data_IF_619687872741
#
_entry.id   IF_619687872741
#
_cell.length_a   1.000
_cell.length_b   1.000
_cell.length_c   1.000
_cell.angle_alpha   90.00
_cell.angle_beta   90.00
_cell.angle_gamma   90.00
#
_symmetry.space_group_name_H-M   'P 1'
#
loop_
_entity.id
_entity.type
_entity.pdbx_description
1 polymer ?
#
# COMPACT_ATOMS: atom_id res chain seq x y z
N UNK A 1 -18.80 -7.70 -38.11
CA UNK A 1 -17.43 -8.23 -37.53
C UNK A 1 -16.77 -6.88 -37.22
N UNK A 2 -16.21 -6.29 -36.44
CA UNK A 2 -15.42 -5.49 -36.35
C UNK A 2 -13.71 -5.56 -36.45
N UNK A 3 -12.95 -4.93 -37.14
CA UNK A 3 -11.55 -5.59 -36.95
C UNK A 3 -11.27 -5.80 -35.20
N UNK A 4 -10.68 -6.47 -35.13
CA UNK A 4 -10.05 -7.09 -34.02
C UNK A 4 -8.79 -6.27 -34.18
N UNK A 5 -8.95 -4.46 -33.26
CA UNK A 5 -7.90 -3.58 -33.44
C UNK A 5 -7.63 -3.73 -32.04
N UNK A 6 -5.62 -2.82 -31.99
CA UNK A 6 -5.23 -2.87 -30.97
C UNK A 6 -5.56 -1.10 -30.41
N UNK A 7 -6.13 -1.05 -29.33
CA UNK A 7 -6.40 0.41 -28.71
C UNK A 7 -5.12 0.80 -27.91
N UNK A 8 -4.27 2.05 -28.32
CA UNK A 8 -3.50 2.75 -27.60
C UNK A 8 -4.80 3.84 -26.71
N UNK A 9 -3.93 3.67 -25.42
CA UNK A 9 -4.49 4.47 -24.50
C UNK A 9 -3.49 5.58 -24.04
N UNK A 10 -4.41 6.94 -23.81
CA UNK A 10 -3.29 8.02 -23.09
C UNK A 10 -4.47 7.91 -21.88
N UNK A 11 -2.88 7.67 -21.00
CA UNK A 11 -3.12 7.25 -19.22
C UNK A 11 -3.01 8.26 -18.05
N UNK A 12 -3.62 8.54 -17.41
CA UNK A 12 -3.50 9.67 -16.28
C UNK A 12 -2.56 9.24 -15.17
N UNK A 13 -1.37 10.00 -15.15
CA UNK A 13 -0.19 9.94 -13.45
C UNK A 13 -0.89 10.72 -12.30
N UNK A 14 -1.35 10.20 -11.34
CA UNK A 14 -1.31 10.80 -10.04
C UNK A 14 -0.24 11.15 -9.14
N UNK A 15 0.00 12.72 -8.80
CA UNK A 15 1.04 12.89 -8.26
C UNK A 15 0.98 13.10 -6.89
N UNK A 16 0.84 11.91 -6.04
CA UNK A 16 1.06 11.87 -4.51
C UNK A 16 1.94 12.48 -3.81
N UNK A 17 1.70 12.87 -3.09
CA UNK A 17 3.47 13.20 -1.90
C UNK A 17 4.71 12.24 -2.14
N UNK A 18 3.86 11.14 -1.91
CA UNK A 18 4.72 9.59 -1.55
C UNK A 18 5.77 9.64 -2.56
N UNK A 19 5.18 9.90 -4.15
CA UNK A 19 5.75 9.31 -5.10
C UNK A 19 7.04 10.39 -5.17
N UNK A 20 8.48 9.20 -6.10
CA UNK A 20 9.18 9.54 -6.12
C UNK A 20 9.14 11.26 -6.79
N UNK A 21 10.20 12.04 -6.61
CA UNK A 21 10.03 13.12 -8.09
C UNK A 21 10.87 13.28 -9.13
N UNK A 22 10.35 13.84 -9.89
CA UNK A 22 11.29 14.18 -11.20
C UNK A 22 11.70 13.06 -12.05
N UNK A 23 12.62 13.40 -12.56
CA UNK A 23 13.13 12.07 -13.61
C UNK A 23 13.40 10.76 -12.92
N UNK A 24 13.27 10.74 -11.43
CA UNK A 24 13.82 9.62 -10.40
C UNK A 24 12.85 9.09 -10.32
N UNK A 25 11.36 9.15 -10.61
CA UNK A 25 10.28 8.16 -10.49
C UNK A 25 10.13 7.38 -12.01
N UNK A 26 9.90 6.33 -11.85
CA UNK A 26 9.26 5.08 -12.90
C UNK A 26 8.26 5.69 -13.80
N UNK A 27 7.53 5.99 -12.79
CA UNK A 27 5.64 6.86 -13.62
C UNK A 27 6.32 7.49 -14.24
N UNK A 28 7.21 8.88 -13.70
CA UNK A 28 7.59 10.21 -14.59
C UNK A 28 8.17 9.11 -16.68
N UNK A 29 9.27 8.45 -15.92
CA UNK A 29 9.94 8.13 -17.20
C UNK A 29 8.98 7.02 -18.12
N UNK A 30 7.93 5.87 -17.48
CA UNK A 30 7.23 5.85 -18.53
C UNK A 30 5.90 6.52 -19.13
N UNK A 31 5.62 7.16 -18.34
CA UNK A 31 4.52 8.47 -18.70
C UNK A 31 4.89 9.38 -19.65
N UNK A 32 6.30 9.59 -19.92
CA UNK A 32 6.89 10.67 -20.68
C UNK A 32 7.31 9.48 -21.92
N UNK A 33 8.12 8.19 -21.97
CA UNK A 33 8.04 7.23 -22.69
C UNK A 33 6.73 7.01 -23.55
N UNK A 34 5.78 6.87 -23.40
CA UNK A 34 4.54 6.53 -23.39
C UNK A 34 3.81 7.58 -23.87
N UNK A 35 4.04 8.69 -24.16
CA UNK A 35 3.19 10.47 -24.41
C UNK A 35 2.22 10.21 -23.64
N UNK A 36 2.04 10.24 -21.97
CA UNK A 36 1.11 10.34 -21.31
C UNK A 36 1.52 11.56 -20.32
N UNK A 37 2.37 12.39 -21.01
CA UNK A 37 2.63 12.98 -20.21
C UNK A 37 3.62 13.74 -21.18
N UNK A 38 3.68 15.24 -21.38
CA UNK A 38 4.40 16.22 -22.36
C UNK A 38 5.74 16.80 -21.70
N UNK A 39 5.94 16.44 -20.39
CA UNK A 39 6.95 17.04 -19.84
C UNK A 39 7.35 16.21 -18.53
N UNK A 40 7.98 16.09 -17.52
CA UNK A 40 9.05 16.04 -15.97
C UNK A 40 9.26 17.09 -15.85
N UNK A 41 8.29 17.57 -14.45
CA UNK A 41 8.95 18.58 -13.78
C UNK A 41 9.88 17.72 -12.64
N UNK A 42 11.27 18.35 -12.41
CA UNK A 42 12.16 17.80 -11.29
C UNK A 42 11.59 18.09 -9.95
N UNK A 43 10.65 19.09 -9.83
CA UNK A 43 10.01 19.36 -7.92
C UNK A 43 8.94 18.36 -7.88
N UNK A 44 8.09 17.92 -8.71
CA UNK A 44 6.65 16.93 -8.80
C UNK A 44 7.13 15.76 -8.47
N UNK A 45 6.29 15.11 -7.21
CA UNK A 45 6.11 13.79 -7.26
C UNK A 45 5.18 13.33 -8.25
N UNK A 46 5.39 12.16 -8.58
CA UNK A 46 4.81 11.15 -10.10
C UNK A 46 5.17 10.00 -9.44
N UNK A 47 3.47 9.66 -8.77
CA UNK A 47 3.51 8.51 -7.62
C UNK A 47 2.48 7.17 -8.41
N UNK A 48 1.82 7.03 -9.13
CA UNK A 48 0.64 6.01 -9.89
C UNK A 48 0.71 6.45 -11.47
N UNK A 49 1.08 5.82 -12.78
CA UNK A 49 0.35 5.88 -13.79
C UNK A 49 -0.84 4.21 -13.19
N UNK A 50 -1.98 5.53 -13.89
CA UNK A 50 -3.18 4.49 -13.94
C UNK A 50 -3.63 4.04 -15.32
N UNK A 51 -3.85 2.94 -15.27
CA UNK A 51 -4.53 1.83 -17.18
C UNK A 51 -6.15 1.28 -16.68
N UNK A 52 -7.22 2.32 -16.87
CA UNK A 52 -8.41 1.29 -16.81
C UNK A 52 -9.33 2.70 -16.94
N UNK A 53 -10.74 1.93 -16.44
CA UNK A 53 -12.32 2.53 -16.05
C UNK A 53 -12.30 3.37 -14.91
N UNK A 54 -11.36 3.97 -14.35
CA UNK A 54 -11.36 3.95 -12.86
C UNK A 54 -12.11 5.71 -13.30
N UNK A 55 -13.56 6.13 -12.12
CA UNK A 55 -14.03 7.39 -12.81
C UNK A 55 -12.89 8.62 -12.37
N UNK A 56 -12.31 8.36 -11.35
CA UNK A 56 -11.34 9.59 -10.41
C UNK A 56 -9.95 9.48 -11.32
N UNK A 57 -9.59 9.05 -12.73
CA UNK A 57 -8.41 9.05 -12.81
C UNK A 57 -8.97 8.23 -14.33
N UNK A 58 -9.73 8.57 -15.59
CA UNK A 58 -10.11 7.61 -16.75
C UNK A 58 -9.62 7.57 -17.35
N UNK A 59 -8.72 6.68 -18.32
CA UNK A 59 -8.08 6.24 -19.34
C UNK A 59 -8.59 6.53 -20.79
N UNK A 60 -7.68 7.57 -21.55
CA UNK A 60 -8.91 7.86 -22.56
C UNK A 60 -8.45 6.61 -23.68
N UNK A 61 -8.81 6.46 -25.14
CA UNK A 61 -9.03 6.12 -26.34
C UNK A 61 -8.47 7.45 -26.95
N UNK A 62 -6.78 7.38 -27.39
CA UNK A 62 -5.89 7.98 -27.97
C UNK A 62 -6.66 8.33 -29.54
N UNK A 63 -6.62 9.35 -29.23
CA UNK A 63 -7.09 10.10 -30.93
C UNK A 63 -8.56 10.28 -31.19
N UNK A 64 -9.15 10.08 -29.58
CA UNK A 64 -10.54 10.26 -29.51
C UNK A 64 -10.67 11.19 -28.62
N UNK A 65 -12.09 11.74 -28.03
CA UNK A 65 -12.60 12.21 -26.50
C UNK A 65 -13.28 10.89 -25.77
N UNK A 66 -12.64 10.06 -26.42
CA UNK A 66 -13.87 8.69 -25.16
C UNK A 66 -13.03 8.13 -24.74
N UNK A 67 -13.39 8.24 -23.08
CA UNK A 67 -13.25 7.49 -22.29
C UNK A 67 -13.20 5.60 -22.41
N UNK A 68 -12.20 5.35 -21.91
CA UNK A 68 -12.09 3.80 -21.89
C UNK A 68 -13.77 2.86 -21.61
N UNK A 69 -13.71 3.43 -20.31
CA UNK A 69 -15.35 3.19 -19.74
C UNK A 69 -16.30 3.53 -21.18
N UNK A 70 -16.18 4.33 -21.60
CA UNK A 70 -17.29 5.32 -22.69
C UNK A 70 -17.37 3.89 -23.73
N UNK A 71 -16.19 3.99 -24.34
CA UNK A 71 -15.84 2.71 -25.38
C UNK A 71 -16.33 1.30 -25.32
N UNK A 72 -16.60 0.94 -23.78
CA UNK A 72 -16.20 -0.79 -23.20
C UNK A 72 -18.21 -0.65 -23.46
N UNK A 73 -18.55 0.61 -23.30
CA UNK A 73 -20.21 0.51 -23.02
C UNK A 73 -20.55 0.43 -24.40
N UNK A 74 -20.27 0.95 -25.31
CA UNK A 74 -20.56 0.65 -26.70
C UNK A 74 -20.08 -0.41 -27.36
N UNK A 75 -18.96 -0.87 -26.77
CA UNK A 75 -18.57 -2.24 -27.28
C UNK A 75 -18.17 -3.05 -26.74
N UNK A 76 -19.22 -3.67 -25.75
CA UNK A 76 -19.05 -4.80 -24.93
C UNK A 76 -18.47 -6.12 -25.03
N UNK A 77 -18.32 -6.41 -26.27
CA UNK A 77 -18.10 -7.44 -26.56
C UNK A 77 -16.15 -7.22 -26.76
N UNK A 78 -15.44 -6.27 -26.72
CA UNK A 78 -14.10 -6.33 -26.38
C UNK A 78 -13.80 -7.05 -24.83
N UNK A 79 -14.41 -6.90 -23.68
CA UNK A 79 -14.46 -7.56 -22.67
C UNK A 79 -14.27 -9.02 -22.63
N UNK A 80 -15.14 -9.81 -23.78
CA UNK A 80 -15.13 -10.90 -23.76
C UNK A 80 -16.18 -11.75 -23.45
N UNK A 81 -16.97 -12.79 -23.60
CA UNK A 81 -18.39 -13.57 -22.85
C UNK A 81 -18.02 -13.74 -21.76
N UNK A 82 -16.64 -14.11 -21.34
CA UNK A 82 -16.82 -14.60 -19.99
C UNK A 82 -17.23 -13.01 -18.76
N UNK A 83 -16.04 -12.11 -19.19
CA UNK A 83 -15.79 -11.28 -18.50
C UNK A 83 -17.29 -10.62 -18.61
N UNK A 84 -18.09 -10.42 -19.67
CA UNK A 84 -19.42 -9.34 -19.51
C UNK A 84 -20.25 -10.60 -18.68
N UNK A 85 -20.54 -12.11 -18.54
CA UNK A 85 -21.18 -12.73 -17.94
C UNK A 85 -21.62 -12.49 -16.36
N UNK A 86 -19.95 -11.83 -15.92
CA UNK A 86 -19.56 -12.05 -14.01
C UNK A 86 -19.61 -10.29 -13.61
N UNK A 87 -19.17 -9.58 -14.50
CA UNK A 87 -18.81 -8.19 -14.18
C UNK A 87 -19.81 -7.09 -15.24
N UNK A 88 -20.26 -7.47 -15.98
CA UNK A 88 -21.44 -6.78 -16.96
C UNK A 88 -20.43 -5.90 -17.70
N UNK A 89 -20.64 -4.89 -17.98
CA UNK A 89 -19.71 -4.02 -19.07
C UNK A 89 -19.05 -2.94 -18.37
N UNK A 90 -18.01 -3.60 -17.21
CA UNK A 90 -17.49 -3.20 -16.43
C UNK A 90 -15.74 -3.94 -16.65
N UNK A 91 -14.76 -2.94 -16.91
CA UNK A 91 -13.60 -3.69 -16.34
C UNK A 91 -12.79 -4.38 -14.99
N UNK A 92 -12.99 -5.75 -14.74
CA UNK A 92 -13.24 -5.80 -13.51
C UNK A 92 -11.76 -5.51 -12.66
N UNK A 93 -10.64 -5.06 -13.62
CA UNK A 93 -9.25 -4.16 -12.48
C UNK A 93 -9.04 -3.31 -12.79
N UNK A 94 -8.41 -2.60 -11.87
CA UNK A 94 -7.55 -1.09 -12.66
C UNK A 94 -5.94 -1.56 -12.29
N UNK A 95 -5.45 -1.33 -13.64
CA UNK A 95 -4.00 -1.41 -13.60
C UNK A 95 -3.37 -0.35 -12.65
N UNK A 96 -1.60 -0.56 -12.90
CA UNK A 96 -1.22 0.69 -12.14
C UNK A 96 0.19 0.14 -12.50
N UNK A 97 1.12 1.21 -12.58
CA UNK A 97 2.26 1.29 -12.55
C UNK A 97 2.85 2.41 -10.63
N UNK A 98 3.47 1.86 -9.82
CA UNK A 98 3.40 2.76 -8.84
C UNK A 98 5.12 2.72 -8.76
N UNK A 99 5.93 4.03 -8.17
CA UNK A 99 7.09 4.49 -8.08
C UNK A 99 7.05 5.43 -6.62
N UNK A 100 7.12 4.55 -5.57
CA UNK A 100 7.39 4.84 -4.23
C UNK A 100 8.60 5.41 -4.00
N UNK A 101 8.31 6.60 -3.42
CA UNK A 101 9.30 7.52 -2.98
C UNK A 101 9.24 7.65 -1.22
N UNK A 102 8.13 7.48 -0.62
CA UNK A 102 7.86 7.32 0.54
C UNK A 102 7.14 5.95 1.03
N UNK A 103 7.46 5.40 2.79
CA UNK A 103 6.36 4.11 2.84
C UNK A 103 5.11 4.86 3.03
N UNK A 104 4.16 4.03 2.16
CA UNK A 104 2.81 3.96 2.17
C UNK A 104 1.96 3.94 3.74
N UNK A 105 0.55 4.67 4.07
CA UNK A 105 0.34 4.05 5.33
C UNK A 105 -0.13 2.25 4.87
N UNK A 106 -0.42 2.11 6.44
CA UNK A 106 -0.74 0.50 7.02
C UNK A 106 -2.15 0.46 6.32
N UNK A 107 -2.67 -0.56 5.40
CA UNK A 107 -3.96 -1.20 5.03
C UNK A 107 -4.27 -2.34 5.38
N UNK A 108 -5.79 -2.73 5.11
CA UNK A 108 -5.93 -3.94 5.11
C UNK A 108 -7.17 -3.87 4.60
N UNK A 109 -7.84 -4.37 2.94
CA UNK A 109 -8.93 -4.20 2.36
C UNK A 109 -10.47 -4.99 3.03
N UNK A 110 -11.61 -4.83 3.18
CA UNK A 110 -12.08 -5.44 3.71
C UNK A 110 -12.88 -6.30 2.95
N UNK A 111 -13.31 -7.65 3.05
CA UNK A 111 -14.39 -8.40 2.36
C UNK A 111 -15.30 -7.88 1.83
N UNK A 112 -15.99 -8.74 0.70
CA UNK A 112 -17.13 -8.50 0.16
C UNK A 112 -18.26 -8.24 0.98
N UNK A 113 -18.54 -9.27 1.47
CA UNK A 113 -19.38 -8.89 2.77
C UNK A 113 -19.19 -7.77 3.72
N UNK A 114 -17.97 -7.62 4.23
CA UNK A 114 -18.02 -6.29 5.13
C UNK A 114 -17.78 -5.24 4.32
N UNK A 115 -17.47 -5.04 3.13
CA UNK A 115 -17.29 -3.51 2.21
C UNK A 115 -18.48 -3.33 1.76
N UNK A 116 -19.59 -4.66 1.71
CA UNK A 116 -21.17 -3.92 1.85
C UNK A 116 -21.39 -3.05 2.59
N UNK A 117 -21.47 -3.51 4.07
CA UNK A 117 -21.92 -3.40 4.92
C UNK A 117 -21.22 -1.67 5.62
N UNK A 118 -19.55 -1.68 5.19
CA UNK A 118 -19.33 -0.61 5.60
C UNK A 118 -19.78 0.64 4.51
N UNK A 119 -20.13 0.31 3.55
CA UNK A 119 -20.35 1.38 2.30
C UNK A 119 -22.10 1.56 3.04
N UNK A 120 -23.02 0.54 3.36
CA UNK A 120 -23.91 1.27 4.21
C UNK A 120 -23.90 1.96 5.05
N UNK A 121 -23.22 1.85 6.13
CA UNK A 121 -22.73 2.42 7.02
C UNK A 121 -22.41 3.57 7.24
N UNK A 122 -21.41 3.83 6.02
CA UNK A 122 -19.92 5.10 6.56
C UNK A 122 -19.52 5.13 4.62
N UNK A 123 -20.85 5.60 3.69
CA UNK A 123 -20.38 5.78 2.72
C UNK A 123 -19.12 6.72 1.90
N UNK A 124 -19.35 7.75 2.68
CA UNK A 124 -18.08 8.71 3.27
C UNK A 124 -16.80 8.14 2.99
N UNK A 125 -16.77 7.49 3.87
CA UNK A 125 -15.54 6.77 4.14
C UNK A 125 -14.88 5.27 3.25
N UNK A 126 -16.05 4.82 2.89
CA UNK A 126 -16.30 3.38 1.79
C UNK A 126 -17.05 3.89 0.57
N UNK A 127 -16.69 4.65 -0.67
CA UNK A 127 -17.26 4.83 -1.68
C UNK A 127 -17.75 4.12 -2.07
N UNK A 128 -17.48 2.27 -2.26
CA UNK A 128 -18.07 1.45 -2.60
C UNK A 128 -18.02 0.17 -2.26
N UNK A 129 -18.97 -1.12 -2.30
CA UNK A 129 -19.34 -2.24 -1.08
C UNK A 129 -18.47 -3.34 -1.92
N UNK A 130 -17.25 -2.63 -2.41
CA UNK A 130 -16.64 -3.78 -3.30
C UNK A 130 -15.41 -4.75 -2.19
N UNK A 131 -14.61 -5.68 -2.53
CA UNK A 131 -13.51 -6.12 -1.60
C UNK A 131 -12.73 -5.55 -2.88
N UNK A 132 -11.50 -5.60 -2.46
CA UNK A 132 -10.40 -5.00 -3.61
C UNK A 132 -9.00 -5.55 -3.15
N UNK A 133 -8.89 -7.09 -3.50
CA UNK A 133 -7.55 -7.83 -3.88
C UNK A 133 -6.84 -7.30 -4.66
N UNK A 134 -5.55 -7.06 -4.48
CA UNK A 134 -4.55 -6.30 -5.11
C UNK A 134 -3.03 -7.16 -5.07
N UNK A 135 -2.69 -7.30 -6.01
CA UNK A 135 -1.52 -8.31 -6.59
C UNK A 135 -0.02 -7.24 -6.82
N UNK A 136 0.94 -7.39 -6.14
CA UNK A 136 2.23 -6.13 -6.79
C UNK A 136 3.03 -6.85 -6.98
N UNK A 137 3.59 -6.67 -8.44
CA UNK A 137 5.05 -7.13 -9.05
C UNK A 137 6.21 -6.36 -9.14
N UNK A 138 7.31 -6.71 -8.77
CA UNK A 138 8.63 -6.05 -8.72
C UNK A 138 8.55 -5.35 -9.76
N UNK A 139 8.68 -4.26 -10.43
CA UNK A 139 9.73 -3.63 -11.45
C UNK A 139 11.06 -3.25 -11.30
N UNK A 140 11.19 -2.97 -9.92
CA UNK A 140 12.59 -2.73 -9.44
C UNK A 140 12.64 -3.24 -8.08
N UNK A 141 13.52 -3.70 -7.70
CA UNK A 141 14.19 -3.95 -5.96
C UNK A 141 12.86 -3.00 -5.29
N UNK A 142 12.05 -3.81 -4.71
CA UNK A 142 10.99 -3.66 -4.04
C UNK A 142 10.49 -4.08 -2.20
N UNK A 143 10.32 -2.88 -1.43
CA UNK A 143 10.28 -3.09 -0.07
C UNK A 143 8.65 -3.66 0.65
N UNK A 144 8.15 -4.27 1.10
CA UNK A 144 6.93 -3.97 1.58
C UNK A 144 6.91 -4.60 3.13
N UNK A 145 5.54 -4.13 3.93
CA UNK A 145 5.21 -4.75 5.15
C UNK A 145 3.58 -5.58 4.61
N UNK A 146 3.72 -7.05 4.86
CA UNK A 146 3.27 -7.92 4.59
C UNK A 146 2.35 -9.15 5.43
N UNK A 147 1.13 -9.13 6.00
CA UNK A 147 0.23 -9.84 7.19
C UNK A 147 1.62 -9.75 8.41
N UNK A 148 0.76 -10.39 9.06
CA UNK A 148 1.13 -10.45 10.78
C UNK A 148 2.72 -11.49 10.66
N UNK A 149 3.83 -11.06 11.16
CA UNK A 149 4.61 -12.35 11.31
C UNK A 149 4.45 -13.64 12.44
N UNK A 150 4.90 -14.64 11.97
CA UNK A 150 4.82 -15.85 13.14
C UNK A 150 4.59 -15.50 14.56
N UNK A 151 3.83 -15.76 15.43
CA UNK A 151 3.27 -15.35 16.67
C UNK A 151 4.49 -14.93 17.30
N UNK A 152 5.39 -16.58 17.72
CA UNK A 152 6.79 -16.61 18.25
C UNK A 152 7.76 -15.10 17.70
N UNK A 153 7.83 -14.78 16.46
CA UNK A 153 8.41 -13.78 16.26
C UNK A 153 8.07 -12.70 16.69
N UNK A 154 7.14 -12.31 17.04
CA UNK A 154 6.87 -11.15 16.97
C UNK A 154 6.97 -11.04 18.99
N UNK A 155 6.65 -12.44 19.95
CA UNK A 155 7.10 -12.37 20.98
C UNK A 155 9.07 -12.34 21.40
N UNK A 156 9.39 -12.87 20.31
CA UNK A 156 10.81 -13.09 20.15
C UNK A 156 11.42 -11.11 19.86
N UNK A 157 11.24 -10.86 19.02
CA UNK A 157 11.50 -9.18 19.01
C UNK A 157 11.05 -8.42 19.92
N UNK A 158 10.09 -8.55 20.67
CA UNK A 158 9.81 -7.71 21.99
C UNK A 158 10.40 -8.02 22.86
N UNK A 159 11.57 -9.40 22.92
CA UNK A 159 12.18 -8.89 24.10
C UNK A 159 13.16 -7.91 23.93
N UNK A 160 13.60 -7.51 22.69
CA UNK A 160 14.33 -6.77 22.63
C UNK A 160 13.71 -4.98 22.56
N UNK A 161 12.49 -4.87 22.45
CA UNK A 161 11.97 -3.71 22.44
C UNK A 161 11.60 -3.53 23.80
N UNK A 162 11.72 -3.38 25.11
CA UNK A 162 11.22 -2.58 26.04
C UNK A 162 10.53 -1.34 25.64
N UNK A 163 10.82 -0.64 25.00
CA UNK A 163 10.12 0.64 24.51
C UNK A 163 8.48 0.32 24.16
N UNK A 164 8.20 -1.01 23.29
CA UNK A 164 7.37 -1.32 22.88
C UNK A 164 6.25 -2.49 23.97
N UNK A 165 7.59 -2.78 24.85
CA UNK A 165 6.38 -3.29 25.89
C UNK A 165 6.16 -2.74 27.26
N UNK A 166 6.52 -1.53 26.96
CA UNK A 166 5.88 0.18 27.94
C UNK A 166 4.27 -0.19 27.22
N UNK A 167 4.32 0.27 25.84
CA UNK A 167 2.93 0.93 24.87
C UNK A 167 1.93 -0.59 25.00
N UNK A 168 2.53 -1.51 25.20
CA UNK A 168 1.48 -2.96 25.88
C UNK A 168 1.24 -3.12 26.80
N UNK A 169 1.89 -2.54 27.94
CA UNK A 169 1.76 -2.60 29.45
C UNK A 169 1.34 -3.58 30.18
N UNK A 170 0.83 -4.10 30.86
CA UNK A 170 0.06 -5.63 31.35
C UNK A 170 0.30 -6.41 30.68
N UNK A 171 -0.14 -6.40 29.10
CA UNK A 171 -0.65 -7.38 28.13
C UNK A 171 0.55 -7.93 28.08
N UNK A 172 1.78 -7.90 28.30
CA UNK A 172 2.88 -8.38 27.94
C UNK A 172 3.42 -9.48 28.42
N UNK A 173 2.57 -9.63 29.95
CA UNK A 173 2.59 -10.52 30.85
C UNK A 173 1.47 -12.02 30.39
N UNK A 174 1.00 -11.34 28.74
CA UNK A 174 -0.18 -12.64 28.66
C UNK A 174 0.91 -13.57 27.34
N UNK A 175 0.61 -14.63 27.28
CA UNK A 175 1.15 -15.48 25.85
C UNK A 175 0.46 -14.53 24.85
N UNK A 176 1.41 -14.86 23.51
CA UNK A 176 0.91 -14.26 21.77
C UNK A 176 0.93 -15.97 21.66
N UNK A 177 0.07 -16.21 21.33
CA UNK A 177 -0.32 -17.80 21.08
C UNK A 177 -1.39 -18.22 19.94
N UNK A 178 -2.25 -17.16 20.07
CA UNK A 178 -3.78 -17.10 18.93
C UNK A 178 -3.60 -15.39 18.21
N UNK A 179 -4.86 -16.23 17.27
CA UNK A 179 -5.57 -15.06 16.91
C UNK A 179 -5.87 -13.92 17.45
N UNK A 180 -6.11 -14.14 18.88
CA UNK A 180 -7.31 -13.54 19.83
C UNK A 180 -6.49 -12.75 20.14
N UNK A 181 -5.53 -13.44 20.82
CA UNK A 181 -3.96 -12.98 21.57
C UNK A 181 -3.81 -11.59 20.81
N UNK A 182 -3.25 -11.55 19.52
CA UNK A 182 -2.62 -10.87 18.46
C UNK A 182 -3.29 -9.89 18.50
N UNK A 183 -4.75 -9.90 18.21
CA UNK A 183 -5.86 -8.95 18.09
C UNK A 183 -6.31 -8.21 18.97
N UNK A 184 -6.05 -8.58 20.15
CA UNK A 184 -5.94 -7.87 21.52
C UNK A 184 -4.68 -7.22 21.67
N UNK A 185 -3.76 -7.55 21.04
CA UNK A 185 -1.71 -7.03 21.10
C UNK A 185 -2.07 -5.70 20.45
N UNK A 186 -2.45 -6.06 18.90
CA UNK A 186 -2.32 -5.14 18.23
C UNK A 186 -3.23 -3.99 18.04
N UNK A 187 -4.58 -4.20 18.60
CA UNK A 187 -5.45 -2.88 19.14
C UNK A 187 -4.81 -2.37 20.32
N UNK A 188 -4.16 -3.09 20.90
CA UNK A 188 -3.76 -2.13 22.30
C UNK A 188 -2.51 -1.29 21.79
N UNK A 189 -1.77 -1.52 20.16
CA UNK A 189 -0.67 -0.86 20.41
C UNK A 189 -1.40 0.32 19.25
N UNK A 190 -2.14 0.19 18.46
CA UNK A 190 -2.85 1.10 17.52
C UNK A 190 -3.72 2.50 17.60
N UNK A 191 -4.51 1.52 19.15
CA UNK A 191 -4.93 2.71 19.63
C UNK A 191 -4.67 3.62 21.23
N UNK A 192 -2.78 3.03 21.16
CA UNK A 192 -2.24 3.56 22.50
C UNK A 192 -2.44 5.38 22.33
N UNK A 193 -2.42 6.15 23.79
CA UNK A 193 -2.42 7.22 23.88
C UNK A 193 -1.21 8.21 23.32
N UNK A 194 -1.41 9.26 22.75
CA UNK A 194 -0.27 9.63 21.78
C UNK A 194 0.98 10.07 23.33
N UNK A 195 0.38 9.96 24.80
CA UNK A 195 0.93 10.55 25.97
C UNK A 195 1.96 9.44 26.19
N UNK A 196 1.19 7.64 25.91
CA UNK A 196 1.75 6.89 26.44
C UNK A 196 2.74 6.33 25.37
N UNK A 197 2.48 6.35 23.85
CA UNK A 197 3.54 5.58 22.88
C UNK A 197 4.60 6.87 22.39
N UNK A 198 4.43 8.09 22.36
CA UNK A 198 5.34 8.93 22.20
C UNK A 198 6.67 8.85 23.19
N UNK A 199 6.43 8.96 23.88
CA UNK A 199 8.27 8.80 24.92
C UNK A 199 8.48 7.49 24.71
N UNK A 200 8.07 6.91 23.76
CA UNK A 200 8.95 5.17 23.97
C UNK A 200 9.06 5.58 22.73
N UNK A 201 8.25 5.26 21.71
CA UNK A 201 8.82 5.79 20.38
C UNK A 201 10.51 6.70 20.05
N UNK A 202 10.36 7.57 21.14
CA UNK A 202 11.60 8.67 20.99
C UNK A 202 12.84 8.10 21.59
N UNK A 203 12.58 7.23 22.98
CA UNK A 203 13.38 6.71 23.33
C UNK A 203 14.33 5.55 22.50
N UNK A 204 13.24 4.38 21.64
CA UNK A 204 13.91 3.82 20.38
C UNK A 204 14.29 4.26 19.40
N UNK A 205 13.74 5.54 19.06
CA UNK A 205 14.82 5.99 17.84
C UNK A 205 16.30 6.56 18.63
N UNK A 206 16.07 7.05 19.70
CA UNK A 206 17.22 7.65 20.09
C UNK A 206 18.31 6.15 20.05
N UNK A 207 17.91 5.30 20.93
CA UNK A 207 18.54 3.57 20.89
C UNK A 207 19.17 3.74 19.97
N UNK A 208 18.63 3.44 18.66
CA UNK A 208 19.03 2.56 17.46
C UNK A 208 19.56 3.74 16.69
N UNK A 209 19.19 5.08 17.08
CA UNK A 209 21.00 5.93 16.19
C UNK A 209 22.20 6.22 16.98
N UNK A 210 22.10 5.71 18.45
CA UNK A 210 23.61 5.57 18.78
C UNK A 210 24.24 4.44 18.42
N UNK A 211 22.84 3.17 18.21
CA UNK A 211 23.71 1.99 17.82
C UNK A 211 24.08 1.32 19.00
N UNK A 212 23.64 2.05 20.42
CA UNK A 212 23.13 1.26 21.68
C UNK A 212 22.50 0.30 21.61
N UNK A 213 23.35 -1.50 21.51
CA UNK A 213 22.74 -2.41 21.85
C UNK A 213 21.37 -2.66 21.26
N UNK A 214 21.51 -2.91 19.44
CA UNK A 214 20.66 -4.07 18.75
C UNK A 214 19.97 -5.40 19.67
N UNK A 215 20.37 -5.42 20.65
CA UNK A 215 20.11 -6.92 21.53
C UNK A 215 18.71 -7.47 20.93
N UNK A 216 18.51 -8.11 20.23
CA UNK A 216 17.11 -8.88 19.95
C UNK A 216 16.05 -8.34 19.09
N UNK A 217 17.04 -7.07 18.19
CA UNK A 217 15.93 -6.47 17.09
C UNK A 217 17.26 -6.72 15.79
N UNK A 218 16.67 -7.29 14.75
CA UNK A 218 17.64 -7.33 13.72
C UNK A 218 18.21 -5.92 13.46
N UNK A 219 19.34 -5.90 12.51
CA UNK A 219 20.09 -4.73 11.70
C UNK A 219 18.83 -4.12 10.85
N UNK A 220 18.33 -5.21 9.97
CA UNK A 220 17.77 -4.86 8.75
C UNK A 220 16.63 -3.92 9.25
N UNK A 221 15.75 -4.50 10.58
CA UNK A 221 14.43 -3.83 10.71
C UNK A 221 14.98 -2.80 11.37
N UNK A 222 16.00 -2.70 12.49
CA UNK A 222 16.30 -1.45 12.92
C UNK A 222 16.74 0.01 11.87
N UNK A 223 17.22 -0.60 10.74
CA UNK A 223 17.36 0.69 9.88
C UNK A 223 16.28 1.02 9.09
N UNK A 224 15.19 -0.21 8.79
CA UNK A 224 13.76 0.27 8.15
C UNK A 224 12.92 1.03 9.03
N UNK A 225 12.85 0.60 10.64
CA UNK A 225 12.43 1.58 11.58
C UNK A 225 12.71 2.39 11.16
N UNK A 226 14.05 2.68 11.35
CA UNK A 226 14.80 4.73 11.40
C UNK A 226 14.56 5.17 10.22
N UNK A 227 14.12 4.63 8.90
CA UNK A 227 13.66 5.18 7.92
C UNK A 227 11.80 5.51 7.78
N UNK A 228 11.34 4.77 8.30
CA UNK A 228 9.96 4.84 8.47
C UNK A 228 9.78 6.06 9.50
N UNK A 229 10.09 6.27 10.61
CA UNK A 229 10.13 6.95 11.41
C UNK A 229 10.43 8.56 10.85
N UNK A 230 11.98 8.28 10.27
CA UNK A 230 12.05 9.46 9.20
C UNK A 230 11.10 10.14 8.49
N UNK A 231 10.27 9.04 7.96
CA UNK A 231 8.79 9.90 7.13
C UNK A 231 7.81 10.01 8.01
N UNK A 232 7.39 9.78 9.00
CA UNK A 232 6.22 9.81 9.43
C UNK A 232 7.06 9.66 11.09
N UNK A 233 7.27 11.10 12.02
CA UNK A 233 7.72 11.13 13.09
C UNK A 233 6.49 11.33 13.85
N UNK A 234 6.60 11.09 14.79
CA UNK A 234 5.43 10.89 16.00
C UNK A 234 4.31 9.77 15.69
N UNK A 235 4.46 9.41 14.68
CA UNK A 235 3.44 8.35 14.16
C UNK A 235 3.31 6.72 14.74
N UNK A 236 2.30 5.99 15.27
CA UNK A 236 2.18 4.92 16.29
C UNK A 236 2.53 3.65 14.71
N UNK A 237 2.43 4.07 13.71
CA UNK A 237 2.30 3.18 12.40
C UNK A 237 4.30 2.22 12.76
N UNK A 238 5.05 3.47 13.15
CA UNK A 238 6.42 2.99 13.52
C UNK A 238 6.69 1.51 14.58
N UNK A 239 5.53 1.57 15.50
CA UNK A 239 5.60 0.35 16.16
C UNK A 239 4.89 -0.88 15.46
N UNK A 240 3.95 -0.70 14.49
CA UNK A 240 3.11 -1.54 13.55
C UNK A 240 4.52 -2.58 12.48
N UNK A 241 5.82 -1.84 12.47
CA UNK A 241 6.75 -2.75 11.36
C UNK A 241 6.88 -3.99 12.20
N UNK A 242 6.79 -4.09 13.81
CA UNK A 242 7.72 -5.10 14.08
C UNK A 242 6.53 -6.41 14.56
N UNK A 243 5.25 -6.39 13.93
CA UNK A 243 4.05 -7.07 14.12
C UNK A 243 4.06 -7.63 12.67
N UNK A 244 4.60 -6.88 11.70
CA UNK A 244 4.47 -7.04 10.39
C UNK A 244 5.51 -7.72 9.63
N UNK A 245 5.48 -9.12 8.30
CA UNK A 245 6.32 -9.15 7.64
C UNK A 245 7.21 -8.27 7.06
N UNK A 246 8.86 -8.20 7.07
CA UNK A 246 8.83 -7.07 6.12
C UNK A 246 9.68 -8.11 4.92
N UNK A 247 9.32 -7.56 3.67
CA UNK A 247 9.59 -8.66 2.86
C UNK A 247 10.43 -7.56 1.47
N UNK A 248 11.16 -8.36 0.77
CA UNK A 248 12.35 -7.96 -0.36
C UNK A 248 11.79 -8.35 -1.25
N UNK A 249 11.40 -8.00 -2.67
CA UNK A 249 10.79 -8.54 -3.83
C UNK A 249 11.98 -7.84 -4.65
N UNK A 250 12.55 -8.79 -5.71
CA UNK A 250 13.09 -8.59 -6.34
C UNK A 250 12.64 -8.50 -8.30
N UNK A 251 12.69 -7.89 -8.92
CA UNK A 251 12.27 -7.49 -10.15
C UNK A 251 11.81 -8.86 -10.78
N UNK A 252 10.63 -9.32 -11.26
CA UNK A 252 9.85 -9.99 -11.57
C UNK A 252 8.87 -11.09 -9.92
N UNK A 253 9.68 -10.85 -9.25
CA UNK A 253 8.69 -11.33 -7.87
C UNK A 253 7.95 -10.41 -7.57
N UNK A 254 6.81 -11.32 -7.30
CA UNK A 254 4.63 -10.81 -6.84
C UNK A 254 4.44 -11.30 -5.16
N UNK A 255 3.32 -10.39 -4.89
CA UNK A 255 2.88 -10.53 -3.40
C UNK A 255 1.67 -10.36 -4.01
N UNK A 256 0.78 -10.91 -2.98
CA UNK A 256 -0.57 -11.31 -3.32
C UNK A 256 -1.55 -11.69 -1.78
#
# INVERSE_FOLDING_TARGET
>A
MGEVGVLELTCHVQKYHWGKRGPSSLVAQLALDGNHLESVDESTSYAELWMGTHPSCPSQVRGTDKTLASYITEHPECLGSGVHAVFGVQLPFLFKVLSVGAPLSIQAHPTKVMAKKLHEARSDLYPDSNHKPEIAIALTDFEAFCSFRPLQEITNLLKGLPELQEVLGPLVEQSLSSKAELHTWFKAVITAPAKVFLPQLNKLTERLEKNVETVGIPQELASVFLRVHKSYPNDIGCFVIFFLNYVKLKPGEALF
#
